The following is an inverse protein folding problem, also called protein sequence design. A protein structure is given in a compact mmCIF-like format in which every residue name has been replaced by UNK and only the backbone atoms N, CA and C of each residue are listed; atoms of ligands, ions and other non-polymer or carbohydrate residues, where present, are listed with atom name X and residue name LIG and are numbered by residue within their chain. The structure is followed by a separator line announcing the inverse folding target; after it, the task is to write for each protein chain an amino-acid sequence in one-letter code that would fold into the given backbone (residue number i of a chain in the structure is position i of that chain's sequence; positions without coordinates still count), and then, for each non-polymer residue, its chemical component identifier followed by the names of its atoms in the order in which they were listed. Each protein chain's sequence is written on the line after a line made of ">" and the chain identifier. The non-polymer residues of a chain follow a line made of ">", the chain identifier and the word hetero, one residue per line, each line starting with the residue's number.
data_IF_760144044730
#
_entry.id   IF_760144044730
#
_cell.length_a   1.000
_cell.length_b   1.000
_cell.length_c   1.000
_cell.angle_alpha   90.00
_cell.angle_beta   90.00
_cell.angle_gamma   90.00
#
_symmetry.space_group_name_H-M   'P 1'
#
loop_
_entity.id
_entity.type
_entity.pdbx_description
1 polymer ?
#
# COMPACT_ATOMS: atom_id res chain seq x y z
N UNK A 1 -10.51 -13.61 -12.33
CA UNK A 1 -9.05 -13.42 -11.26
C UNK A 1 -9.41 -12.04 -10.66
N UNK A 2 -10.34 -11.11 -10.34
CA UNK A 2 -11.11 -10.46 -9.30
C UNK A 2 -11.46 -11.19 -8.36
N UNK A 3 -12.05 -12.30 -8.38
CA UNK A 3 -12.46 -13.41 -7.30
C UNK A 3 -11.28 -13.94 -6.52
N UNK A 4 -10.16 -14.17 -7.34
CA UNK A 4 -8.77 -14.81 -6.57
C UNK A 4 -8.22 -13.38 -5.78
N UNK A 5 -8.16 -12.60 -6.72
CA UNK A 5 -7.56 -11.18 -6.06
C UNK A 5 -8.35 -10.36 -5.03
N UNK A 6 -9.67 -10.78 -4.36
CA UNK A 6 -10.83 -10.08 -3.49
C UNK A 6 -10.33 -11.06 -2.68
N UNK A 7 -10.27 -12.64 -2.83
CA UNK A 7 -9.78 -13.64 -1.97
C UNK A 7 -8.65 -13.25 -0.86
N UNK A 8 -7.40 -12.71 -1.79
CA UNK A 8 -6.23 -12.32 -0.81
C UNK A 8 -6.54 -11.16 -0.56
N UNK A 9 -7.13 -9.81 -1.10
CA UNK A 9 -7.15 -8.35 -0.34
C UNK A 9 -7.95 -8.66 0.92
N UNK A 10 -9.08 -9.46 1.14
CA UNK A 10 -9.53 -9.75 2.55
C UNK A 10 -9.09 -10.49 3.39
N UNK A 11 -8.33 -11.18 2.87
CA UNK A 11 -7.25 -11.94 3.55
C UNK A 11 -6.25 -10.84 4.34
N UNK A 12 -5.56 -10.18 3.33
CA UNK A 12 -4.69 -9.26 3.58
C UNK A 12 -5.41 -8.51 4.81
N UNK A 13 -6.78 -7.42 4.21
CA UNK A 13 -6.97 -6.72 5.42
C UNK A 13 -7.74 -7.53 6.62
N UNK A 14 -7.59 -8.41 7.09
CA UNK A 14 -7.95 -9.56 8.25
C UNK A 14 -6.69 -9.55 8.79
N UNK A 15 -5.52 -9.59 7.75
CA UNK A 15 -4.44 -9.65 8.34
C UNK A 15 -4.03 -8.35 9.32
N UNK A 16 -4.72 -6.89 8.52
CA UNK A 16 -4.25 -5.66 8.59
C UNK A 16 -5.13 -5.47 10.04
N UNK A 17 -6.12 -6.05 10.31
CA UNK A 17 -7.17 -5.53 11.19
C UNK A 17 -6.31 -6.63 12.43
N UNK A 18 -5.66 -7.83 12.57
CA UNK A 18 -4.74 -8.04 13.81
C UNK A 18 -3.60 -7.56 14.05
N UNK A 19 -3.06 -6.72 13.46
CA UNK A 19 -2.13 -5.56 13.54
C UNK A 19 -1.53 -4.84 14.85
N UNK A 20 -2.73 -4.13 14.55
CA UNK A 20 -2.69 -3.53 16.11
C UNK A 20 -3.19 -3.89 17.04
N UNK A 21 -4.04 -4.88 17.41
CA UNK A 21 -4.05 -6.24 18.66
C UNK A 21 -2.87 -6.94 18.67
N UNK A 22 -1.99 -7.44 18.17
CA UNK A 22 -0.69 -8.02 17.96
C UNK A 22 0.55 -7.13 18.59
N UNK A 23 0.56 -5.73 18.34
CA UNK A 23 1.50 -4.59 18.48
C UNK A 23 0.86 -4.48 19.81
N UNK A 24 -0.24 -4.49 20.37
CA UNK A 24 -0.54 -4.05 21.61
C UNK A 24 -0.35 -5.06 22.65
N UNK A 25 -0.65 -6.46 22.10
CA UNK A 25 0.00 -7.54 22.96
C UNK A 25 1.95 -7.64 23.28
N UNK A 26 2.29 -7.31 22.06
CA UNK A 26 3.53 -7.86 22.08
C UNK A 26 4.80 -6.78 22.93
N UNK A 27 3.43 -4.76 23.19
CA UNK A 27 4.06 -4.20 23.81
C UNK A 27 3.72 -4.49 25.29
N UNK A 28 2.71 -5.01 25.54
CA UNK A 28 2.07 -4.85 27.21
C UNK A 28 2.84 -6.34 27.54
N UNK A 29 3.60 -7.69 26.85
CA UNK A 29 4.67 -8.54 27.26
C UNK A 29 5.78 -7.61 27.62
N UNK A 30 6.01 -6.58 26.56
CA UNK A 30 7.58 -6.22 27.46
C UNK A 30 7.68 -4.95 28.11
N UNK A 31 6.45 -4.94 28.87
CA UNK A 31 5.90 -4.05 30.08
C UNK A 31 6.01 -4.72 30.99
N UNK A 32 6.88 -5.50 31.62
CA UNK A 32 7.58 -5.88 33.22
C UNK A 32 7.97 -4.85 33.96
N UNK A 33 6.31 -4.62 34.66
CA UNK A 33 6.86 -4.19 36.44
C UNK A 33 6.27 -2.74 36.71
N UNK A 34 6.09 -1.88 36.05
CA UNK A 34 5.96 -0.59 35.73
C UNK A 34 5.65 0.09 35.50
N UNK A 35 4.18 0.88 35.87
CA UNK A 35 2.93 2.15 35.37
C UNK A 35 1.99 2.01 34.13
N UNK A 36 1.44 1.37 34.13
CA UNK A 36 -0.28 2.18 33.76
C UNK A 36 -1.71 1.62 33.96
N UNK A 37 -2.42 1.84 34.23
CA UNK A 37 -3.68 1.24 34.05
C UNK A 37 -4.46 1.73 32.61
N UNK A 38 -3.49 2.61 32.13
CA UNK A 38 -3.87 3.32 30.84
C UNK A 38 -3.49 1.76 29.95
N UNK A 39 -2.61 1.37 29.91
CA UNK A 39 -1.90 0.17 28.75
C UNK A 39 -2.56 -0.96 28.74
N UNK A 40 -3.05 -1.16 29.90
CA UNK A 40 -4.19 -2.44 29.46
C UNK A 40 -6.14 -1.91 29.24
N UNK A 41 -6.30 -0.62 29.57
CA UNK A 41 -7.20 0.11 28.95
C UNK A 41 -6.78 0.15 27.60
N UNK A 42 -6.03 0.51 27.13
CA UNK A 42 -5.59 0.61 25.38
C UNK A 42 -6.02 -0.69 25.00
N UNK A 43 -5.25 -1.85 25.60
CA UNK A 43 -5.42 -3.33 24.86
C UNK A 43 -6.98 -3.82 25.19
N UNK A 44 -7.48 -3.33 25.73
CA UNK A 44 -8.99 -3.85 26.19
C UNK A 44 -9.11 -3.42 24.71
N UNK A 45 -9.33 -1.81 25.02
CA UNK A 45 -10.46 -1.34 23.87
C UNK A 45 -9.98 -1.70 21.84
N UNK A 46 -8.84 -1.87 21.59
CA UNK A 46 -8.11 -2.14 20.92
C UNK A 46 -8.91 -3.81 20.44
N UNK A 47 -8.36 -4.61 21.57
CA UNK A 47 -9.17 -6.60 21.44
C UNK A 47 -10.57 -6.23 20.98
N UNK A 48 -11.40 -5.14 21.43
CA UNK A 48 -12.83 -5.32 21.70
C UNK A 48 -13.02 -4.89 20.36
N UNK A 49 -11.99 -3.72 19.68
CA UNK A 49 -12.44 -3.07 18.46
C UNK A 49 -12.03 -4.03 17.29
N UNK A 50 -11.76 -5.56 17.56
CA UNK A 50 -10.66 -6.61 16.25
C UNK A 50 -12.58 -6.93 15.87
N UNK A 51 -13.08 -7.58 16.45
CA UNK A 51 -13.97 -8.10 16.07
C UNK A 51 -15.03 -7.24 15.20
N UNK A 52 -15.45 -6.27 15.77
CA UNK A 52 -16.54 -5.33 14.55
C UNK A 52 -15.46 -5.09 13.37
N UNK A 53 -14.08 -4.33 13.71
CA UNK A 53 -13.61 -4.41 12.07
C UNK A 53 -13.88 -5.57 11.59
N UNK A 54 -13.36 -6.55 11.72
CA UNK A 54 -13.56 -8.25 10.80
C UNK A 54 -14.78 -8.43 10.89
N UNK A 55 -16.13 -8.02 11.01
CA UNK A 55 -16.67 -8.04 10.41
C UNK A 55 -17.44 -7.21 9.42
N UNK A 56 -16.69 -5.95 9.93
CA UNK A 56 -17.22 -4.97 8.97
C UNK A 56 -16.30 -5.03 7.59
N UNK A 57 -15.28 -5.85 7.60
CA UNK A 57 -14.36 -6.27 6.58
C UNK A 57 -15.06 -7.06 5.75
N UNK A 58 -15.91 -8.24 6.28
CA UNK A 58 -16.51 -9.38 5.19
C UNK A 58 -17.96 -8.90 4.99
N UNK A 59 -18.19 -7.72 5.82
CA UNK A 59 -19.63 -7.68 5.36
C UNK A 59 -19.95 -6.28 4.30
N UNK A 60 -18.69 -5.40 3.96
CA UNK A 60 -18.10 -4.74 2.70
C UNK A 60 -18.00 -5.92 1.77
N UNK A 61 -17.11 -6.58 1.84
CA UNK A 61 -16.51 -7.34 0.72
C UNK A 61 -18.00 -8.37 0.31
N UNK A 62 -18.77 -9.05 1.19
CA UNK A 62 -19.97 -9.05 0.73
C UNK A 62 -20.93 -8.49 -0.09
N UNK A 63 -20.58 -7.13 0.47
CA UNK A 63 -21.48 -5.90 -0.65
C UNK A 63 -20.98 -5.68 -2.19
N UNK A 64 -19.55 -5.49 -1.89
CA UNK A 64 -19.15 -4.81 -2.77
C UNK A 64 -18.06 -5.64 -4.24
N UNK A 65 -18.52 -7.06 -3.94
CA UNK A 65 -17.37 -8.13 -4.28
C UNK A 65 -18.27 -7.79 -5.88
N UNK A 66 -19.87 -8.21 -5.95
CA UNK A 66 -21.07 -7.85 -7.55
C UNK A 66 -20.52 -6.57 -7.86
N UNK A 67 -20.74 -5.58 -7.33
CA UNK A 67 -19.96 -3.71 -8.41
C UNK A 67 -18.49 -4.05 -8.55
N UNK A 68 -17.77 -4.65 -8.21
CA UNK A 68 -16.32 -5.08 -8.41
C UNK A 68 -16.46 -5.67 -9.52
N UNK A 69 -16.92 -6.07 -9.56
CA UNK A 69 -16.59 -7.67 -10.50
C UNK A 69 -17.45 -7.26 -12.02
N UNK A 70 -18.42 -6.16 -12.02
CA UNK A 70 -19.28 -5.21 -13.15
C UNK A 70 -18.00 -3.95 -13.40
N UNK A 71 -17.48 -3.53 -12.05
CA UNK A 71 -16.89 -2.21 -12.34
C UNK A 71 -15.25 -2.42 -13.22
N UNK A 72 -14.85 -4.02 -12.67
CA UNK A 72 -13.65 -4.09 -13.37
C UNK A 72 -13.33 -5.05 -14.63
N UNK A 73 -14.67 -4.99 -15.35
CA UNK A 73 -15.43 -5.84 -16.69
C UNK A 73 -15.48 -4.77 -17.64
N UNK A 74 -15.92 -3.38 -16.71
CA UNK A 74 -16.27 -2.14 -17.80
C UNK A 74 -15.07 -1.89 -17.80
N UNK A 75 -14.05 -1.42 -16.83
CA UNK A 75 -12.86 -0.50 -16.90
C UNK A 75 -12.32 -1.56 -18.27
N UNK A 76 -11.87 -2.67 -17.78
CA UNK A 76 -11.02 -3.54 -18.79
C UNK A 76 -11.79 -3.34 -20.62
N UNK A 77 -13.09 -2.97 -20.92
CA UNK A 77 -13.32 -3.16 -22.12
C UNK A 77 -13.26 -1.39 -22.43
N UNK A 78 -13.55 -0.21 -21.74
CA UNK A 78 -12.81 1.08 -21.60
C UNK A 78 -11.93 1.10 -22.28
N UNK A 79 -10.92 0.84 -21.20
CA UNK A 79 -9.49 0.61 -21.58
C UNK A 79 -9.09 -0.21 -23.71
N UNK A 80 -10.01 -0.66 -23.88
CA UNK A 80 -10.12 -1.96 -25.04
C UNK A 80 -10.38 -0.83 -26.29
N UNK A 81 -11.28 -0.36 -25.73
CA UNK A 81 -12.02 1.02 -26.83
C UNK A 81 -11.11 1.91 -27.23
N UNK A 82 -10.40 2.64 -26.38
CA UNK A 82 -9.17 3.76 -26.58
C UNK A 82 -9.20 4.15 -27.95
N UNK A 83 -9.24 4.84 -28.40
CA UNK A 83 -8.35 4.97 -29.99
C UNK A 83 -6.97 4.63 -30.00
N UNK A 84 -6.90 4.54 -30.98
CA UNK A 84 -4.70 4.24 -31.46
C UNK A 84 -4.52 5.47 -31.13
N UNK A 85 -5.00 7.15 -31.41
CA UNK A 85 -4.26 7.93 -31.16
C UNK A 85 -4.33 8.20 -29.90
N UNK A 86 -4.94 8.03 -28.71
CA UNK A 86 -5.13 8.41 -27.40
C UNK A 86 -3.99 7.12 -26.91
N UNK A 87 -3.91 6.20 -27.21
CA UNK A 87 -3.12 4.73 -26.64
C UNK A 87 -2.14 5.24 -26.05
N UNK A 88 -1.05 5.71 -27.20
CA UNK A 88 0.15 6.57 -26.62
C UNK A 88 0.36 7.59 -25.47
N UNK A 89 -0.65 8.21 -25.66
CA UNK A 89 -0.83 8.97 -24.58
C UNK A 89 -1.03 8.54 -23.39
N UNK A 90 -2.08 7.49 -23.61
CA UNK A 90 -2.85 6.39 -22.39
C UNK A 90 -1.25 5.52 -21.68
N UNK A 91 -0.11 5.23 -22.72
CA UNK A 91 0.57 4.59 -21.96
C UNK A 91 1.51 5.62 -21.36
N UNK A 92 1.98 6.80 -21.92
CA UNK A 92 2.94 7.43 -21.11
C UNK A 92 2.12 7.89 -20.12
N UNK A 93 0.95 8.21 -19.85
CA UNK A 93 0.27 8.86 -18.32
C UNK A 93 0.00 7.85 -17.33
N UNK A 94 -0.30 6.50 -18.20
CA UNK A 94 -0.54 5.41 -17.23
C UNK A 94 0.75 4.89 -16.33
N UNK A 95 2.34 5.02 -17.53
CA UNK A 95 3.22 4.60 -17.01
C UNK A 95 3.47 6.05 -15.95
N UNK A 96 3.70 7.00 -16.28
CA UNK A 96 3.81 8.40 -15.18
C UNK A 96 3.50 8.17 -13.92
N UNK A 97 2.04 7.94 -14.07
CA UNK A 97 1.33 7.45 -13.03
C UNK A 97 1.59 6.29 -12.06
N UNK A 98 2.07 5.34 -12.36
CA UNK A 98 2.52 4.43 -11.66
C UNK A 98 3.75 4.73 -11.27
N UNK A 99 4.88 5.54 -11.63
CA UNK A 99 6.34 5.47 -11.01
C UNK A 99 5.88 7.25 -10.12
N UNK A 100 5.05 7.88 -10.33
CA UNK A 100 4.29 8.96 -9.13
C UNK A 100 3.77 8.11 -8.08
N UNK A 101 3.20 7.44 -8.18
CA UNK A 101 2.62 6.54 -7.13
C UNK A 101 3.49 5.86 -6.31
N UNK A 102 4.52 5.20 -7.20
CA UNK A 102 5.59 4.41 -6.28
C UNK A 102 6.47 5.17 -5.77
N UNK A 103 6.93 6.45 -5.94
CA UNK A 103 7.46 7.23 -5.35
C UNK A 103 6.72 7.92 -4.08
N UNK A 104 5.51 8.29 -4.33
CA UNK A 104 4.49 8.86 -3.02
C UNK A 104 4.79 8.16 -2.32
N UNK A 105 4.63 6.73 -2.39
CA UNK A 105 4.18 5.75 -1.46
C UNK A 105 6.14 5.25 -0.73
N UNK A 106 6.82 5.32 -1.45
CA UNK A 106 7.85 5.40 -0.82
C UNK A 106 8.66 6.54 0.48
N UNK A 107 8.08 7.43 -0.36
CA UNK A 107 8.30 8.42 0.81
C UNK A 107 7.28 9.10 1.29
N UNK A 108 6.19 8.76 1.52
CA UNK A 108 5.07 8.96 2.65
C UNK A 108 5.19 7.95 3.19
N UNK A 109 5.75 6.30 2.99
CA UNK A 109 5.75 5.14 4.07
C UNK A 109 7.60 5.79 5.02
N UNK A 110 7.92 5.97 4.42
CA UNK A 110 9.37 6.99 5.27
C UNK A 110 9.25 7.84 5.89
N UNK A 111 8.34 8.42 5.34
CA UNK A 111 7.93 10.22 7.00
C UNK A 111 7.20 9.52 7.96
N UNK A 112 6.29 8.66 7.55
CA UNK A 112 5.51 8.05 9.06
C UNK A 112 6.54 7.47 9.43
N UNK A 113 7.08 6.38 9.40
CA UNK A 113 7.84 5.63 10.23
C UNK A 113 9.31 4.84 10.02
N UNK A 114 9.98 5.22 11.12
CA UNK A 114 11.60 5.25 10.70
C UNK A 114 11.56 3.68 10.61
N UNK A 115 11.25 2.80 10.34
CA UNK A 115 11.53 0.91 9.54
C UNK A 115 11.80 1.13 8.44
N UNK A 116 10.77 1.86 7.49
CA UNK A 116 10.62 2.10 6.28
C UNK A 116 11.78 3.60 5.62
N UNK A 117 12.12 3.98 6.89
CA UNK A 117 13.16 4.94 6.31
C UNK A 117 14.37 4.46 6.36
N UNK A 118 14.98 3.34 7.05
CA UNK A 118 16.23 3.21 6.79
C UNK A 118 16.25 1.42 5.52
N UNK A 119 15.21 1.27 5.56
CA UNK A 119 14.88 -0.05 4.17
C UNK A 119 14.23 0.17 3.13
N UNK A 120 14.43 1.60 2.53
CA UNK A 120 13.74 2.15 1.42
C UNK A 120 13.77 1.03 0.68
N UNK A 121 14.84 0.23 0.41
CA UNK A 121 14.61 -0.83 -0.55
C UNK A 121 13.18 -1.94 -0.23
N UNK A 122 12.63 -2.15 0.79
CA UNK A 122 11.67 -2.90 0.42
C UNK A 122 10.41 -2.15 0.20
N UNK A 123 9.92 -0.84 0.31
CA UNK A 123 8.81 -0.49 -0.15
C UNK A 123 9.21 -0.09 -1.77
N UNK A 124 10.25 -0.07 -1.95
CA UNK A 124 10.43 -0.10 -3.70
C UNK A 124 10.50 -1.76 -3.98
N UNK A 125 10.90 -2.16 -3.54
CA UNK A 125 10.68 -4.02 -3.62
C UNK A 125 9.05 -4.17 -4.03
N UNK A 126 7.98 -4.27 -2.79
CA UNK A 126 6.77 -4.31 -2.64
C UNK A 126 6.21 -3.82 -4.01
N UNK A 127 6.44 -2.37 -4.20
CA UNK A 127 5.96 -1.30 -5.63
C UNK A 127 6.40 -2.78 -6.68
N UNK A 128 7.45 -3.13 -6.51
CA UNK A 128 8.04 -3.63 -8.28
C UNK A 128 7.13 -5.13 -8.17
N UNK A 129 7.46 -5.52 -7.23
CA UNK A 129 6.92 -6.77 -6.95
C UNK A 129 4.89 -6.56 -7.51
N UNK A 130 4.46 -5.62 -7.11
CA UNK A 130 2.92 -5.02 -7.59
C UNK A 130 2.78 -4.89 -8.93
N UNK A 131 3.78 -3.70 -9.17
CA UNK A 131 3.72 -3.58 -10.78
C UNK A 131 4.10 -4.83 -11.63
N UNK A 132 4.86 -5.82 -11.36
CA UNK A 132 5.42 -6.74 -12.08
C UNK A 132 4.62 -7.76 -12.24
N UNK A 133 3.78 -8.06 -11.22
CA UNK A 133 2.51 -9.12 -11.27
C UNK A 133 1.52 -8.60 -12.40
N UNK A 134 1.76 -7.32 -11.91
CA UNK A 134 -0.01 -6.69 -12.28
C UNK A 134 0.53 -6.95 -14.17
N UNK A 135 2.06 -6.24 -14.75
CA UNK A 135 2.04 -6.54 -16.26
C UNK A 135 2.52 -8.18 -16.73
N UNK A 136 2.38 -9.21 -16.08
CA UNK A 136 2.34 -10.55 -15.79
C UNK A 136 1.02 -10.89 -16.26
N UNK A 137 -0.25 -9.88 -14.98
CA UNK A 137 -1.65 -10.78 -15.40
C UNK A 137 -2.51 -9.54 -16.01
N UNK A 138 -1.90 -8.81 -17.16
CA UNK A 138 -2.19 -7.60 -17.95
C UNK A 138 -3.05 -8.43 -18.96
N UNK A 139 -2.82 -9.34 -19.45
CA UNK A 139 -4.15 -10.75 -20.53
C UNK A 139 -5.11 -10.67 -20.10
N UNK A 140 -5.51 -10.71 -18.82
CA UNK A 140 -6.59 -11.34 -17.98
C UNK A 140 -7.91 -10.25 -18.17
N UNK A 141 -9.04 -10.33 -18.56
CA UNK A 141 -10.26 -9.99 -19.08
C UNK A 141 -10.64 -8.79 -17.68
N UNK A 142 -10.09 -9.16 -16.78
CA UNK A 142 -10.55 -7.97 -15.95
C UNK A 142 -9.54 -7.36 -14.98
N UNK A 143 -9.72 -6.01 -14.78
CA UNK A 143 -8.57 -5.58 -13.67
C UNK A 143 -9.43 -4.41 -12.48
N UNK A 144 -9.22 -5.30 -11.61
CA UNK A 144 -9.97 -3.79 -10.48
C UNK A 144 -9.60 -2.86 -10.08
N UNK A 145 -8.93 -2.12 -10.85
CA UNK A 145 -8.69 -0.71 -10.83
C UNK A 145 -8.59 0.43 -9.97
N UNK A 146 -10.18 0.20 -9.87
CA UNK A 146 -10.98 0.68 -8.66
C UNK A 146 -10.78 0.37 -7.15
N UNK A 147 -10.07 -0.68 -6.95
CA UNK A 147 -9.68 -0.89 -5.51
C UNK A 147 -8.20 -0.40 -4.88
N UNK A 148 -7.70 0.11 -6.02
CA UNK A 148 -6.43 0.73 -5.70
C UNK A 148 -6.15 1.72 -5.03
N UNK A 149 -7.57 2.81 -5.11
CA UNK A 149 -7.82 3.81 -3.93
C UNK A 149 -8.20 3.65 -3.05
N UNK A 150 -9.01 2.89 -2.44
CA UNK A 150 -9.54 2.37 -1.15
C UNK A 150 -8.24 1.74 -0.66
N UNK A 151 -7.84 0.58 -1.46
CA UNK A 151 -6.53 -0.18 -0.39
C UNK A 151 -5.29 1.63 -0.55
N UNK A 152 -4.98 1.86 -1.04
CA UNK A 152 -3.91 2.39 -0.64
C UNK A 152 -4.74 3.85 0.91
N UNK A 153 -5.89 4.45 0.52
CA UNK A 153 -6.18 5.27 1.85
C UNK A 153 -6.89 4.22 2.73
N UNK A 154 -6.87 2.95 2.84
CA UNK A 154 -6.84 2.38 3.88
C UNK A 154 -5.37 2.18 4.55
N UNK A 155 -4.55 1.71 3.87
CA UNK A 155 -2.66 1.42 4.00
C UNK A 155 -2.74 3.13 4.97
N UNK A 156 -2.94 3.99 4.47
CA UNK A 156 -3.07 5.73 4.79
C UNK A 156 -3.42 5.85 6.28
N UNK A 157 -4.67 5.41 6.10
CA UNK A 157 -5.78 5.45 7.46
C UNK A 157 -4.72 4.62 8.92
N UNK A 158 -4.08 3.00 7.90
CA UNK A 158 -3.12 2.18 9.10
C UNK A 158 -2.45 2.94 9.75
N UNK A 159 -1.59 3.81 8.85
CA UNK A 159 -0.05 4.55 9.18
C UNK A 159 -0.70 5.30 10.28
N UNK A 160 -1.60 5.82 9.92
CA UNK A 160 -2.11 7.17 10.55
C UNK A 160 -2.76 6.78 11.53
N UNK A 161 -3.01 5.93 12.31
CA UNK A 161 -3.74 5.42 13.09
C UNK A 161 -2.72 4.55 14.15
N UNK A 162 -1.60 3.64 13.40
CA UNK A 162 -0.73 3.33 14.44
C UNK A 162 0.38 4.89 15.11
N UNK A 163 0.65 5.33 13.94
CA UNK A 163 1.58 6.85 14.19
C UNK A 163 0.65 7.61 15.57
N UNK A 164 -0.81 7.91 15.15
CA UNK A 164 -1.33 9.32 16.24
C UNK A 164 -2.03 8.27 17.42
N UNK A 165 -2.54 6.67 17.03
CA UNK A 165 -3.40 6.21 17.57
C UNK A 165 -2.95 6.37 19.67
N UNK A 166 -4.02 6.47 20.52
CA UNK A 166 -3.55 6.20 21.67
C UNK A 166 -2.33 5.93 22.39
N UNK A 167 -1.12 6.84 22.66
CA UNK A 167 0.02 7.53 23.30
C UNK A 167 1.05 6.59 23.33
N UNK A 168 2.26 7.47 23.07
CA UNK A 168 3.28 6.71 22.85
C UNK A 168 4.33 5.15 22.62
N UNK A 169 3.50 4.62 23.79
CA UNK A 169 4.03 4.00 24.31
C UNK A 169 3.20 1.96 23.80
N UNK A 170 2.14 2.19 22.98
CA UNK A 170 1.63 0.78 22.65
C UNK A 170 2.55 0.24 21.06
N UNK A 171 2.92 1.44 20.50
CA UNK A 171 3.92 1.05 19.40
C UNK A 171 5.28 1.09 19.54
N UNK A 172 6.03 0.83 20.80
CA UNK A 172 7.24 0.73 21.40
C UNK A 172 7.79 -0.31 20.16
N UNK A 173 7.35 -1.44 20.11
CA UNK A 173 7.98 -2.34 19.18
C UNK A 173 8.23 -2.21 17.83
N UNK A 174 7.62 -1.28 17.01
CA UNK A 174 7.99 -0.80 16.12
C UNK A 174 9.24 0.49 15.79
N UNK A 175 9.35 0.80 17.10
CA UNK A 175 10.43 2.04 17.18
C UNK A 175 11.63 1.73 17.40
N UNK A 176 11.45 0.35 18.45
CA UNK A 176 12.65 -0.45 18.77
C UNK A 176 13.24 -1.53 17.65
N UNK A 177 13.73 -1.27 16.55
CA UNK A 177 13.78 -1.72 15.70
C UNK A 177 14.94 -2.91 15.94
N UNK A 178 14.64 -4.34 15.85
CA UNK A 178 15.34 -5.60 16.03
C UNK A 178 16.56 -5.55 14.96
N UNK A 179 17.02 -4.38 14.74
CA UNK A 179 18.60 -4.92 13.70
C UNK A 179 19.65 -4.22 14.37
N UNK A 180 21.15 -5.48 13.85
CA UNK A 180 22.33 -4.63 14.17
C UNK A 180 22.81 -3.30 13.92
N UNK A 181 22.05 -2.77 12.92
CA UNK A 181 22.64 -1.71 12.62
C UNK A 181 22.20 -0.42 13.64
N UNK A 182 21.38 -0.73 14.32
CA UNK A 182 21.23 0.22 15.28
C UNK A 182 22.55 0.49 16.36
N UNK A 183 23.38 -0.72 16.66
CA UNK A 183 24.38 -0.72 17.03
C UNK A 183 25.29 0.27 16.62
N UNK A 184 25.54 0.69 14.76
CA UNK A 184 26.37 1.93 14.56
C UNK A 184 25.26 3.37 14.40
N UNK A 185 24.40 3.11 15.04
CA UNK A 185 24.06 4.65 15.59
C UNK A 185 23.39 4.63 16.97
N UNK A 186 24.37 4.06 17.78
CA UNK A 186 24.64 3.96 19.48
C UNK A 186 22.80 3.75 20.42
N UNK A 187 22.62 2.75 19.63
CA UNK A 187 21.09 2.36 19.92
C UNK A 187 21.34 1.12 20.33
N UNK A 188 20.98 0.17 21.54
CA UNK A 188 21.11 -1.26 21.82
C UNK A 188 19.91 -2.01 20.85
N UNK A 189 20.02 -2.67 19.97
CA UNK A 189 18.75 -3.44 19.36
C UNK A 189 17.85 -4.90 20.54
N UNK A 190 16.98 -4.07 20.33
CA UNK A 190 16.32 -4.79 20.97
C UNK A 190 15.72 -6.31 20.86
N UNK A 191 16.23 -7.47 21.15
CA UNK A 191 16.54 -8.88 20.87
C UNK A 191 15.11 -9.64 21.06
N UNK A 192 14.61 -9.17 22.03
CA UNK A 192 12.93 -9.26 22.36
C UNK A 192 11.95 -10.45 21.39
N UNK A 193 11.77 -11.87 21.34
CA UNK A 193 10.95 -12.42 20.25
C UNK A 193 9.86 -11.43 19.83
N UNK A 194 9.27 -11.19 21.21
CA UNK A 194 7.83 -10.20 20.58
C UNK A 194 7.81 -9.02 19.89
N UNK A 195 9.18 -8.37 20.29
CA UNK A 195 9.67 -7.24 19.23
C UNK A 195 9.31 -7.37 17.68
N UNK A 196 10.45 -8.34 17.81
CA UNK A 196 10.80 -9.36 16.29
C UNK A 196 9.66 -9.78 15.66
N UNK A 197 8.79 -10.69 16.15
CA UNK A 197 7.09 -11.38 15.61
C UNK A 197 6.75 -9.39 15.15
N UNK A 198 6.25 -8.17 16.24
CA UNK A 198 5.82 -7.74 15.51
C UNK A 198 5.90 -6.68 14.63
N UNK A 199 7.54 -6.83 14.46
CA UNK A 199 8.04 -5.83 13.18
C UNK A 199 8.23 -6.59 12.32
N UNK A 200 8.04 -8.10 11.76
CA UNK A 200 7.99 -8.87 10.32
C UNK A 200 6.51 -8.97 10.31
N UNK A 201 5.95 -9.11 11.10
CA UNK A 201 3.97 -9.13 10.75
C UNK A 201 3.46 -8.03 10.15
N UNK A 202 4.18 -6.36 10.92
CA UNK A 202 3.93 -5.58 10.52
C UNK A 202 4.47 -4.94 9.12
N UNK A 203 5.85 -5.78 8.68
CA UNK A 203 6.53 -5.67 7.21
C UNK A 203 5.53 -6.12 6.55
N UNK A 204 5.22 -7.95 6.90
CA UNK A 204 4.34 -8.69 5.89
C UNK A 204 3.19 -8.21 5.67
N UNK A 205 2.77 -7.42 6.58
CA UNK A 205 1.34 -6.63 6.37
C UNK A 205 1.21 -5.81 5.17
N UNK A 206 2.28 -4.77 5.30
CA UNK A 206 2.27 -3.46 4.89
C UNK A 206 3.36 -3.78 3.30
N UNK A 207 4.24 -5.07 3.08
CA UNK A 207 3.99 -5.38 2.26
C UNK A 207 3.00 -5.94 1.13
N UNK A 208 2.13 -6.69 1.63
CA UNK A 208 1.03 -7.69 1.16
C UNK A 208 0.24 -6.04 0.60
N UNK A 209 -0.21 -5.47 1.45
CA UNK A 209 -1.06 -4.36 1.12
C UNK A 209 -0.47 -3.33 0.03
N UNK A 210 0.68 -3.04 -0.02
CA UNK A 210 1.20 -2.33 -1.46
C UNK A 210 1.26 -2.99 -2.16
N UNK A 211 1.96 -4.57 -2.41
CA UNK A 211 1.82 -5.46 -3.38
C UNK A 211 0.53 -5.74 -4.41
N UNK A 212 -0.98 -5.91 -3.39
CA UNK A 212 -2.00 -5.56 -4.19
C UNK A 212 -2.70 -4.51 -4.36
N UNK A 213 -2.36 -3.23 -3.85
CA UNK A 213 -2.42 -1.84 -4.31
C UNK A 213 -1.85 -1.47 -5.82
N UNK A 214 -0.67 -2.11 -6.18
CA UNK A 214 0.48 -2.05 -7.10
C UNK A 214 -0.31 -2.50 -8.51
N UNK A 215 -0.73 -3.76 -8.13
CA UNK A 215 -1.38 -5.07 -9.08
C UNK A 215 -2.14 -4.69 -10.16
N UNK A 216 -3.10 -3.97 -9.86
CA UNK A 216 -4.42 -3.21 -10.94
C UNK A 216 -3.60 -1.87 -11.56
N UNK A 217 -2.44 -1.07 -11.25
CA UNK A 217 -1.88 -0.38 -11.91
C UNK A 217 -1.35 -1.00 -12.75
N UNK A 218 -0.27 -1.93 -12.23
CA UNK A 218 0.70 -2.71 -13.22
C UNK A 218 -0.36 -3.32 -14.41
N UNK A 219 -1.52 -4.01 -14.29
CA UNK A 219 -2.03 -4.70 -15.36
C UNK A 219 -3.15 -3.51 -16.05
N UNK A 220 -2.83 -2.02 -15.76
CA UNK A 220 -3.22 -0.77 -16.46
C UNK A 220 -2.32 -0.58 -17.32
N UNK A 221 -1.39 -0.19 -17.02
CA UNK A 221 0.38 -0.28 -17.97
C UNK A 221 0.42 -1.62 -18.98
N UNK A 222 0.46 -2.81 -18.35
CA UNK A 222 0.90 -3.49 -19.26
C UNK A 222 -0.40 -4.12 -20.37
N UNK A 223 -1.66 -3.84 -20.07
CA UNK A 223 -2.69 -4.15 -21.05
C UNK A 223 -2.77 -3.27 -21.85
N UNK A 224 -2.56 -1.45 -21.83
CA UNK A 224 -1.97 -0.61 -22.61
C UNK A 224 -1.20 -0.91 -23.74
N UNK A 225 -0.23 -1.34 -23.14
CA UNK A 225 0.94 -1.69 -23.70
C UNK A 225 1.02 -2.95 -24.96
N UNK A 226 0.00 -4.02 -24.44
CA UNK A 226 -0.68 -5.21 -25.47
C UNK A 226 -1.26 -4.32 -27.00
N UNK A 227 -1.46 -3.36 -26.88
CA UNK A 227 -2.32 -2.67 -28.07
C UNK A 227 -1.55 -2.01 -28.90
N UNK A 228 0.40 -2.07 -28.73
CA UNK A 228 1.07 -1.10 -29.65
C UNK A 228 2.51 -2.12 -29.96
N UNK A 229 3.25 -1.95 -30.97
CA UNK A 229 4.25 -2.25 -30.97
C UNK A 229 5.42 -2.46 -29.42
N UNK A 230 6.08 -3.27 -29.66
CA UNK A 230 6.88 -3.83 -28.14
C UNK A 230 8.23 -2.90 -28.24
N UNK A 231 8.49 -2.32 -28.87
CA UNK A 231 9.60 -1.29 -28.92
C UNK A 231 8.99 0.03 -28.68
N UNK A 232 8.16 0.54 -29.19
CA UNK A 232 6.66 1.69 -29.49
C UNK A 232 6.43 2.19 -27.61
N UNK A 233 5.70 0.84 -27.31
CA UNK A 233 5.52 0.94 -25.84
C UNK A 233 6.28 0.85 -24.55
N UNK A 234 7.59 0.18 -25.15
CA UNK A 234 8.84 0.73 -24.29
C UNK A 234 8.78 2.10 -24.02
N UNK A 235 9.38 2.17 -25.09
CA UNK A 235 10.25 3.97 -25.06
C UNK A 235 8.84 5.15 -24.39
N UNK A 236 7.39 4.83 -25.11
CA UNK A 236 6.73 5.44 -24.32
C UNK A 236 6.52 5.31 -22.78
N UNK A 237 6.84 3.78 -22.37
CA UNK A 237 6.56 3.36 -20.80
C UNK A 237 7.80 4.10 -20.09
N UNK A 238 9.00 4.27 -20.52
CA UNK A 238 10.29 4.87 -19.99
C UNK A 238 9.75 6.80 -20.25
N UNK A 239 9.21 7.25 -21.50
CA UNK A 239 8.91 8.55 -21.30
C UNK A 239 8.20 9.00 -20.32
N UNK A 240 7.03 8.51 -20.52
CA UNK A 240 6.05 8.72 -18.89
C UNK A 240 6.52 8.39 -17.97
N UNK A 241 7.73 7.27 -17.64
CA UNK A 241 8.40 6.75 -16.09
C UNK A 241 9.26 8.67 -15.73
N UNK A 242 9.82 8.59 -16.62
CA UNK A 242 10.49 10.26 -16.96
C UNK A 242 9.20 11.11 -16.58
N UNK A 243 8.45 11.67 -16.77
CA UNK A 243 7.60 12.51 -16.68
C UNK A 243 6.94 12.16 -15.31
N UNK A 244 6.65 10.95 -14.89
CA UNK A 244 6.47 10.78 -13.70
C UNK A 244 7.53 11.24 -12.50
N UNK A 245 8.60 10.83 -12.68
CA UNK A 245 9.47 11.54 -11.38
C UNK A 245 9.77 13.00 -11.74
N UNK A 246 9.69 13.49 -13.39
CA UNK A 246 9.66 15.34 -12.77
C UNK A 246 8.34 16.08 -12.51
N UNK A 247 7.02 15.16 -12.39
CA UNK A 247 5.91 15.61 -11.75
C UNK A 247 5.96 15.54 -10.37
N UNK A 248 6.71 14.50 -9.65
CA UNK A 248 7.24 14.19 -8.26
C UNK A 248 7.75 15.29 -7.80
N UNK A 249 9.10 15.74 -9.06
CA UNK A 249 9.71 16.50 -8.42
C UNK A 249 9.30 18.00 -8.30
N UNK A 250 7.97 18.36 -9.04
CA UNK A 250 7.05 19.05 -9.13
C UNK A 250 6.57 19.73 -7.77
N UNK A 251 6.18 18.80 -7.36
CA UNK A 251 5.32 18.90 -6.35
C UNK A 251 6.10 18.75 -4.99
N UNK A 252 6.88 17.93 -4.95
CA UNK A 252 8.24 18.40 -4.02
C UNK A 252 8.39 19.77 -3.93
N UNK A 253 9.17 20.78 -5.07
CA UNK A 253 9.34 22.04 -5.27
C UNK A 253 8.10 22.84 -4.31
N UNK A 254 7.40 22.66 -4.79
CA UNK A 254 6.05 23.06 -4.31
C UNK A 254 5.75 22.73 -2.65
N UNK A 255 6.79 22.06 -2.16
CA UNK A 255 6.21 21.53 -0.81
C UNK A 255 4.95 20.84 -0.25
N UNK A 256 3.99 20.96 -1.04
CA UNK A 256 2.69 20.07 -1.48
C UNK A 256 2.71 18.91 -0.50
N UNK A 257 1.51 18.49 0.76
CA UNK A 257 1.47 18.06 1.45
C UNK A 257 0.83 16.39 1.01
N UNK A 258 1.30 15.39 1.19
CA UNK A 258 1.37 14.01 0.73
C UNK A 258 -0.27 13.71 0.46
N UNK A 259 -1.22 14.45 1.25
CA UNK A 259 -2.64 14.50 0.63
C UNK A 259 -3.20 15.08 -0.53
N UNK A 260 -2.46 15.73 -1.17
CA UNK A 260 -2.14 16.62 -2.16
C UNK A 260 -2.28 15.68 -3.06
N UNK A 261 -0.46 14.77 -3.39
CA UNK A 261 -0.14 14.13 -3.79
C UNK A 261 -0.87 12.56 -4.50
N UNK A 262 -1.27 12.31 -3.72
CA UNK A 262 -2.41 11.06 -3.74
C UNK A 262 -3.79 11.74 -3.90
N UNK A 263 -4.09 12.64 -3.62
CA UNK A 263 -5.78 12.94 -4.59
C UNK A 263 -4.75 13.01 -6.06
N UNK A 264 -4.10 14.11 -6.54
CA UNK A 264 -4.01 13.91 -7.83
C UNK A 264 -3.47 12.97 -8.62
N UNK A 265 -3.12 11.54 -7.94
CA UNK A 265 -3.30 10.61 -8.10
C UNK A 265 -4.73 9.58 -8.64
N UNK A 266 -4.99 9.62 -7.62
CA UNK A 266 -6.48 8.79 -7.29
C UNK A 266 -7.53 9.61 -8.62
N UNK A 267 -7.66 10.70 -8.39
CA UNK A 267 -7.99 11.93 -9.65
C UNK A 267 -8.03 11.30 -11.35
N UNK A 268 -6.20 10.97 -11.36
CA UNK A 268 -6.01 9.93 -12.46
C UNK A 268 -6.16 8.87 -12.70
N UNK A 269 -6.69 8.17 -11.84
CA UNK A 269 -6.61 7.07 -11.79
C UNK A 269 -8.21 6.56 -12.22
N UNK A 270 -9.57 7.65 -11.42
CA UNK A 270 -10.70 7.62 -11.78
C UNK A 270 -10.97 8.06 -13.38
N UNK A 271 -9.97 8.30 -13.91
CA UNK A 271 -10.10 8.84 -15.19
C UNK A 271 -10.03 7.75 -16.33
N UNK A 272 -9.34 6.78 -15.47
CA UNK A 272 -9.13 5.18 -16.04
C UNK A 272 -10.25 4.33 -16.08
#
# INVERSE_FOLDING_TARGET
>A
MTTSYLRLLKFTLLLAALLPVILAICSALMLESTSSSIGYTILAYVVLGFLPLCILVEYSFKRITGFVDLASQDQAGFLDQISSRYADLAIAASAGLALFLELAVIRWQGEDIPLFAFYKNFSLLACFAGLGLGYALATLESIPLILTIPVLSFQMLLLAIIRHGAGGDWIRPIWNLPFVEQLHMGLAPTTSVENTIATYFFLTVFFLLTVLAFIPIGQLCGRLMTRQEKLRSYGLNLLGSILGVLLVMGTSLLWVPPVIWFGLCFACLLFF
#
